data_IF_540496354941
#
_entry.id   IF_540496354941
#
_cell.length_a   1.000
_cell.length_b   1.000
_cell.length_c   1.000
_cell.angle_alpha   90.00
_cell.angle_beta   90.00
_cell.angle_gamma   90.00
#
_symmetry.space_group_name_H-M   'P 1'
#
loop_
_entity.id
_entity.type
_entity.pdbx_description
1 polymer ?
#
# COMPACT_ATOMS: atom_id res chain seq x y z
N UNK A 1 5.82 2.55 -21.01
CA UNK A 1 5.84 2.62 -19.65
C UNK A 1 4.65 2.94 -18.70
N UNK A 2 4.79 2.12 -17.83
CA UNK A 2 2.91 1.73 -17.09
C UNK A 2 3.18 3.11 -15.87
N UNK A 3 2.29 3.88 -15.98
CA UNK A 3 2.36 4.44 -14.98
C UNK A 3 1.17 3.92 -13.93
N UNK A 4 1.33 3.79 -12.81
CA UNK A 4 0.28 3.69 -11.58
C UNK A 4 0.61 4.26 -9.82
N UNK A 5 -0.49 4.61 -9.29
CA UNK A 5 -0.46 4.92 -8.44
C UNK A 5 -0.36 4.51 -7.15
N UNK A 6 0.05 4.90 -5.76
CA UNK A 6 0.47 3.82 -4.73
C UNK A 6 -0.23 4.99 -3.64
N UNK A 7 -1.32 4.84 -2.69
CA UNK A 7 -1.43 5.59 -1.46
C UNK A 7 -1.61 4.12 -0.75
N UNK A 8 -1.57 5.04 0.93
CA UNK A 8 -1.54 4.13 1.91
C UNK A 8 -1.94 4.62 3.09
N UNK A 9 -2.07 3.74 4.21
CA UNK A 9 -2.40 4.16 5.28
C UNK A 9 -3.41 5.21 6.09
N UNK A 10 -4.86 4.87 4.87
CA UNK A 10 -5.72 5.48 5.00
C UNK A 10 -6.21 6.05 6.42
N UNK A 11 -6.42 5.01 7.20
CA UNK A 11 -6.84 4.88 8.66
C UNK A 11 -8.21 5.72 8.91
N UNK A 12 -9.30 5.57 7.57
CA UNK A 12 -10.43 5.87 7.96
C UNK A 12 -11.16 6.14 8.98
N UNK A 13 -12.21 6.59 9.87
CA UNK A 13 -12.79 6.53 10.77
C UNK A 13 -14.23 6.65 10.33
N UNK A 14 -15.64 6.15 11.12
CA UNK A 14 -17.02 6.98 10.44
C UNK A 14 -16.86 8.50 10.06
N UNK A 15 -17.66 8.78 9.24
CA UNK A 15 -17.65 10.21 8.38
C UNK A 15 -17.86 10.77 9.99
N UNK A 16 -17.47 12.15 9.83
CA UNK A 16 -17.67 13.38 10.87
C UNK A 16 -16.71 12.95 11.94
N UNK A 17 -15.98 11.41 12.16
CA UNK A 17 -15.26 11.21 12.91
C UNK A 17 -13.67 11.91 12.92
N UNK A 18 -12.79 12.44 14.33
CA UNK A 18 -11.46 12.39 13.62
C UNK A 18 -10.56 11.57 14.55
N UNK A 19 -9.33 11.27 13.53
CA UNK A 19 -8.19 10.71 14.41
C UNK A 19 -6.90 11.43 14.33
N UNK A 20 -6.70 11.37 15.74
CA UNK A 20 -5.40 12.25 16.44
C UNK A 20 -5.15 13.90 15.80
N UNK A 21 -6.82 14.29 15.77
CA UNK A 21 -7.36 15.59 15.21
C UNK A 21 -6.93 15.81 13.99
N UNK A 22 -7.00 14.78 13.16
CA UNK A 22 -7.24 15.13 11.37
C UNK A 22 -8.35 14.25 11.17
N UNK A 23 -8.80 14.53 10.03
CA UNK A 23 -9.96 14.35 9.12
C UNK A 23 -9.95 13.48 8.10
N UNK A 24 -9.28 12.01 8.35
CA UNK A 24 -9.05 11.38 7.04
C UNK A 24 -10.08 10.91 6.11
N UNK A 25 -11.14 11.39 6.18
CA UNK A 25 -12.21 11.00 4.70
C UNK A 25 -11.82 12.26 4.21
N UNK A 26 -11.73 13.61 4.59
CA UNK A 26 -11.38 14.32 3.75
C UNK A 26 -9.71 14.95 3.19
N UNK A 27 -8.84 13.63 3.54
CA UNK A 27 -7.66 13.88 3.51
C UNK A 27 -7.71 13.16 1.85
N UNK A 28 -8.91 11.91 2.59
CA UNK A 28 -8.98 10.71 1.06
C UNK A 28 -9.86 11.64 -0.16
N UNK A 29 -10.66 12.70 0.31
CA UNK A 29 -11.36 13.47 -0.97
C UNK A 29 -10.09 14.18 -1.52
N UNK A 30 -9.23 15.24 -0.77
CA UNK A 30 -8.33 15.65 -1.49
C UNK A 30 -7.55 15.09 -2.32
N UNK A 31 -6.59 13.51 -1.88
CA UNK A 31 -5.88 13.08 -2.36
C UNK A 31 -6.78 12.33 -3.53
N UNK A 32 -8.63 12.27 -3.67
CA UNK A 32 -9.02 11.53 -4.73
C UNK A 32 -9.31 12.73 -5.73
N UNK A 33 -9.14 13.85 -5.31
CA UNK A 33 -9.56 15.42 -6.78
C UNK A 33 -8.45 15.62 -7.32
N UNK A 34 -7.05 15.06 -6.56
CA UNK A 34 -5.98 15.67 -7.03
C UNK A 34 -5.17 14.40 -7.85
N UNK A 35 -5.47 13.12 -8.00
CA UNK A 35 -4.83 12.33 -8.44
C UNK A 35 -6.26 12.08 -9.82
N UNK A 36 -7.61 12.44 -9.70
CA UNK A 36 -8.37 12.24 -10.58
C UNK A 36 -8.04 13.52 -12.24
N UNK A 37 -8.05 14.84 -11.12
CA UNK A 37 -7.54 16.38 -12.11
C UNK A 37 -6.08 15.84 -12.77
N UNK A 38 -4.78 14.98 -11.89
CA UNK A 38 -3.43 15.16 -12.66
C UNK A 38 -3.11 13.90 -13.31
N UNK A 39 -4.06 12.62 -12.62
CA UNK A 39 -3.54 11.33 -13.76
C UNK A 39 -4.88 10.66 -14.06
N UNK A 40 -5.66 11.59 -14.67
CA UNK A 40 -7.19 11.30 -15.18
C UNK A 40 -6.50 11.06 -16.84
N UNK A 41 -7.50 10.62 -17.63
CA UNK A 41 -7.73 9.65 -18.90
C UNK A 41 -6.58 10.93 -19.93
N UNK A 42 -7.32 12.09 -19.31
CA UNK A 42 -7.12 13.24 -20.56
C UNK A 42 -5.73 14.13 -19.84
N UNK A 43 -5.08 13.80 -19.04
CA UNK A 43 -4.19 14.36 -18.20
C UNK A 43 -2.18 13.69 -18.85
N UNK A 44 -1.75 14.59 -18.47
CA UNK A 44 -0.45 14.69 -19.42
C UNK A 44 0.34 13.07 -18.79
N UNK A 45 -0.01 12.34 -17.80
CA UNK A 45 0.74 11.61 -17.49
C UNK A 45 -0.87 10.55 -16.70
N UNK A 46 -1.62 9.96 -17.44
CA UNK A 46 -2.33 9.02 -17.20
C UNK A 46 -2.08 7.93 -16.53
N UNK A 47 -2.81 7.77 -15.06
CA UNK A 47 -2.84 6.71 -14.51
C UNK A 47 -3.56 5.27 -14.55
N UNK A 48 -2.73 4.07 -15.20
CA UNK A 48 -3.91 3.17 -15.35
C UNK A 48 -4.41 2.66 -14.26
N UNK A 49 -4.06 2.40 -12.96
CA UNK A 49 -4.67 2.59 -12.02
C UNK A 49 -4.29 2.90 -10.39
N UNK A 50 -4.98 2.99 -9.79
CA UNK A 50 -3.96 3.29 -7.80
C UNK A 50 -3.90 1.89 -7.11
N UNK A 51 -3.07 1.53 -6.39
CA UNK A 51 -3.03 0.51 -5.54
C UNK A 51 -2.82 1.13 -4.06
N UNK A 52 -3.90 0.56 -3.66
CA UNK A 52 -4.17 0.70 -1.73
C UNK A 52 -3.91 -0.05 -0.89
N UNK A 53 -2.51 0.17 -0.29
CA UNK A 53 -1.53 -0.73 0.28
C UNK A 53 -1.74 -1.21 1.89
N UNK A 54 -2.90 -0.94 1.99
CA UNK A 54 -3.40 -1.56 3.52
C UNK A 54 -3.79 -0.26 4.60
N UNK A 55 -4.71 -0.65 5.59
CA UNK A 55 -4.92 0.20 6.87
C UNK A 55 -5.83 1.14 5.71
N UNK A 56 -6.99 0.51 5.57
CA UNK A 56 -8.09 1.50 4.72
C UNK A 56 -8.83 1.81 5.36
N UNK A 57 -8.87 1.42 6.58
CA UNK A 57 -9.97 2.01 8.17
C UNK A 57 -9.09 1.93 9.41
N UNK A 58 -9.39 2.32 10.26
CA UNK A 58 -8.60 2.67 11.60
C UNK A 58 -9.18 1.26 12.34
N UNK A 59 -10.51 1.01 12.72
CA UNK A 59 -11.07 0.14 13.09
C UNK A 59 -11.98 -1.47 12.44
N UNK A 60 -11.99 -1.31 11.24
CA UNK A 60 -12.94 -2.14 10.25
C UNK A 60 -14.24 -1.53 10.26
N UNK A 61 -14.22 -0.40 11.02
CA UNK A 61 -15.90 0.13 10.88
C UNK A 61 -16.61 0.08 9.17
N UNK A 62 -18.06 -0.36 9.11
CA UNK A 62 -18.66 -0.42 8.26
C UNK A 62 -18.85 0.49 7.54
N UNK A 63 -19.02 1.85 8.08
CA UNK A 63 -19.54 3.17 7.78
C UNK A 63 -17.90 3.49 7.33
N UNK A 64 -16.96 3.55 7.31
CA UNK A 64 -15.49 3.59 7.46
C UNK A 64 -15.24 3.18 5.58
N UNK A 65 -15.53 1.84 5.35
CA UNK A 65 -15.46 1.49 4.25
C UNK A 65 -16.51 1.36 3.13
N UNK A 66 -17.62 2.11 3.94
CA UNK A 66 -19.15 2.67 2.70
C UNK A 66 -18.15 3.75 2.47
N UNK A 67 -17.81 4.70 3.14
CA UNK A 67 -17.14 5.88 2.91
C UNK A 67 -15.81 6.08 1.74
N UNK A 68 -15.12 4.72 1.97
CA UNK A 68 -14.04 4.66 1.19
C UNK A 68 -14.28 3.79 -0.13
N UNK A 69 -15.25 3.16 -0.22
CA UNK A 69 -16.33 2.80 -1.37
C UNK A 69 -16.93 4.11 -2.01
N UNK A 70 -17.10 5.44 -1.85
CA UNK A 70 -18.15 6.10 -2.12
C UNK A 70 -16.66 6.99 -2.84
N UNK A 71 -15.55 7.25 -2.12
CA UNK A 71 -14.76 8.20 -2.93
C UNK A 71 -14.22 7.64 -3.80
N UNK A 72 -13.69 6.23 -3.98
CA UNK A 72 -12.93 5.40 -4.64
C UNK A 72 -13.83 5.51 -6.34
N UNK A 73 -15.16 5.30 -6.51
CA UNK A 73 -15.90 5.43 -7.43
C UNK A 73 -15.86 7.10 -7.82
N UNK A 74 -15.15 8.13 -7.67
CA UNK A 74 -14.87 8.76 -8.22
C UNK A 74 -13.89 9.16 -8.83
N UNK A 75 -12.93 8.05 -8.57
CA UNK A 75 -11.74 8.45 -9.65
C UNK A 75 -11.86 7.63 -11.40
N UNK A 76 -11.07 8.09 -12.18
CA UNK A 76 -11.61 7.65 -13.30
C UNK A 76 -10.72 6.53 -13.81
N UNK A 77 -10.03 5.71 -13.04
CA UNK A 77 -8.99 4.58 -13.22
C UNK A 77 -9.29 3.68 -12.16
N UNK A 78 -9.04 2.23 -12.29
CA UNK A 78 -9.39 1.24 -11.32
C UNK A 78 -8.27 1.60 -9.58
N UNK A 79 -9.07 0.80 -8.69
CA UNK A 79 -8.33 0.89 -7.79
C UNK A 79 -8.22 -0.67 -7.20
N UNK A 80 -6.88 -0.93 -6.75
CA UNK A 80 -6.35 -2.57 -6.15
C UNK A 80 -6.28 -2.18 -4.72
N UNK A 81 -7.56 -2.96 -3.90
CA UNK A 81 -7.08 -2.75 -2.20
C UNK A 81 -6.22 -3.97 -1.75
N UNK A 82 -5.87 -3.69 -0.92
CA UNK A 82 -5.64 -4.41 0.19
C UNK A 82 -6.11 -4.04 1.55
N UNK A 83 -5.53 -5.36 2.30
CA UNK A 83 -5.78 -5.04 3.78
C UNK A 83 -4.03 -4.86 4.69
N UNK A 84 -4.36 -3.76 5.50
CA UNK A 84 -3.50 -4.12 6.87
C UNK A 84 -4.32 -4.61 8.18
N UNK A 85 -3.52 -4.41 9.00
CA UNK A 85 -3.53 -4.45 10.61
C UNK A 85 -4.38 -4.32 10.75
N UNK A 86 -5.19 -2.96 10.61
CA UNK A 86 -6.84 -2.12 11.02
C UNK A 86 -7.07 -2.29 10.44
N UNK A 87 -7.59 -3.35 9.64
CA UNK A 87 -8.64 -3.68 8.92
C UNK A 87 -9.49 -4.96 8.88
N UNK A 88 -10.86 -5.07 8.31
CA UNK A 88 -11.59 -6.48 8.84
C UNK A 88 -11.71 -7.14 7.11
N UNK A 89 -11.41 -8.38 6.72
CA UNK A 89 -11.36 -8.71 4.90
C UNK A 89 -13.21 -8.95 5.29
N UNK A 90 -13.76 -9.30 6.37
CA UNK A 90 -15.49 -9.52 6.31
C UNK A 90 -16.09 -7.81 5.79
N UNK A 91 -14.96 -6.76 6.98
CA UNK A 91 -15.88 -5.76 6.80
C UNK A 91 -15.38 -4.69 5.43
N UNK A 92 -14.58 -4.80 4.78
CA UNK A 92 -14.26 -4.48 3.79
C UNK A 92 -14.72 -5.42 2.09
N UNK A 93 -14.81 -6.36 2.20
CA UNK A 93 -16.01 -7.52 1.29
C UNK A 93 -17.39 -7.18 1.22
N UNK A 94 -17.70 -6.81 2.62
CA UNK A 94 -19.39 -6.18 2.82
C UNK A 94 -19.89 -5.17 1.96
N UNK A 95 -19.02 -3.86 2.26
CA UNK A 95 -18.95 -2.84 1.86
C UNK A 95 -18.07 -2.83 0.05
N UNK A 96 -17.29 -3.47 -0.26
CA UNK A 96 -16.73 -3.25 -1.60
C UNK A 96 -17.03 -5.24 -1.78
N UNK A 97 -18.28 -5.46 -2.40
CA UNK A 97 -18.33 -6.90 -3.26
C UNK A 97 -17.60 -7.41 -3.96
N UNK A 98 -17.18 -6.56 -4.79
CA UNK A 98 -15.90 -6.99 -5.91
C UNK A 98 -14.22 -6.92 -5.50
N UNK A 99 -14.10 -6.70 -4.04
CA UNK A 99 -12.56 -6.71 -3.95
C UNK A 99 -12.20 -7.72 -4.69
N UNK A 100 -10.92 -8.69 -5.30
CA UNK A 100 -10.31 -9.84 -5.46
C UNK A 100 -10.51 -10.47 -3.91
N UNK A 101 -10.71 -11.69 -3.77
CA UNK A 101 -10.27 -12.56 -2.73
C UNK A 101 -9.76 -13.82 -3.91
N UNK A 102 -8.67 -14.51 -2.64
CA UNK A 102 -8.50 -16.13 -3.26
C UNK A 102 -9.28 -16.90 -3.07
N UNK A 103 -9.01 -18.41 -3.03
CA UNK A 103 -9.91 -19.72 -3.01
C UNK A 103 -10.36 -19.63 -1.37
N UNK A 104 -9.24 -18.80 -0.42
CA UNK A 104 -9.49 -19.45 0.80
C UNK A 104 -9.94 -18.01 1.64
N UNK A 105 -9.94 -17.24 0.77
CA UNK A 105 -11.14 -15.84 1.26
C UNK A 105 -9.91 -14.76 2.02
N UNK A 106 -8.41 -14.81 1.46
CA UNK A 106 -7.86 -13.74 1.70
C UNK A 106 -7.90 -12.66 0.75
N UNK A 107 -7.48 -11.48 1.10
CA UNK A 107 -7.62 -10.37 0.44
C UNK A 107 -6.26 -10.48 -0.57
N UNK A 108 -5.93 -11.21 -1.60
CA UNK A 108 -5.00 -10.88 -2.24
C UNK A 108 -4.79 -11.64 -4.01
N UNK A 109 -4.50 -10.66 -4.79
CA UNK A 109 -4.70 -11.96 -6.16
C UNK A 109 -3.38 -11.14 -6.99
N UNK A 110 -3.52 -11.48 -8.20
CA UNK A 110 -1.94 -11.33 -9.04
C UNK A 110 -3.38 -10.92 -10.55
N UNK A 111 -2.34 -10.01 -10.91
CA UNK A 111 -2.62 -9.45 -12.61
C UNK A 111 -1.78 -9.12 -13.18
N UNK A 112 -1.74 -8.81 -14.57
CA UNK A 112 -0.50 -8.56 -15.55
C UNK A 112 -0.98 -7.17 -16.11
N UNK A 113 0.25 -6.89 -16.35
CA UNK A 113 0.49 -5.74 -17.14
C UNK A 113 1.32 -5.65 -17.72
N UNK A 114 1.61 -4.42 -19.35
CA UNK A 114 2.88 -4.68 -20.03
C UNK A 114 4.40 -4.22 -19.22
N UNK A 115 4.13 -4.18 -17.87
CA UNK A 115 5.19 -3.70 -17.38
C UNK A 115 5.92 -4.92 -16.41
N UNK A 116 4.93 -6.44 -16.53
CA UNK A 116 4.96 -7.17 -15.87
C UNK A 116 3.64 -7.92 -14.81
N UNK A 117 3.85 -8.58 -13.83
CA UNK A 117 2.65 -9.56 -12.89
C UNK A 117 2.54 -8.34 -11.55
N UNK A 118 1.78 -8.12 -11.16
CA UNK A 118 1.38 -7.55 -10.12
C UNK A 118 0.89 -8.12 -8.76
N UNK A 119 1.68 -8.60 -7.72
CA UNK A 119 1.11 -9.50 -7.15
C UNK A 119 0.64 -8.87 -5.50
N UNK A 120 -0.53 -8.62 -5.00
CA UNK A 120 -0.76 -8.31 -3.79
C UNK A 120 -1.25 -9.40 -2.83
N UNK A 121 -0.73 -9.18 -1.62
CA UNK A 121 -0.48 -9.94 -0.78
C UNK A 121 -1.04 -9.16 0.74
N UNK A 122 -2.06 -10.71 0.92
CA UNK A 122 -2.41 -10.47 2.45
C UNK A 122 -1.74 -10.71 3.54
N UNK A 123 -1.11 -10.13 4.42
CA UNK A 123 -0.13 -10.01 5.35
C UNK A 123 -1.06 -10.23 6.60
N UNK A 124 -2.46 -9.75 6.93
CA UNK A 124 -2.90 -9.31 7.83
C UNK A 124 -3.36 -10.34 9.17
N UNK A 125 -3.09 -10.68 9.81
CA UNK A 125 -3.37 -11.19 11.26
C UNK A 125 -4.26 -10.85 12.19
N UNK A 126 -5.45 -11.05 11.83
CA UNK A 126 -6.24 -10.66 12.81
C UNK A 126 -6.10 -10.53 14.46
N UNK A 127 -6.62 -9.40 14.79
CA UNK A 127 -6.11 -9.31 16.22
C UNK A 127 -4.59 -8.70 16.43
N UNK A 128 -3.57 -8.65 15.71
CA UNK A 128 -2.41 -8.58 15.88
C UNK A 128 -2.10 -7.36 15.11
N UNK A 129 -1.04 -6.54 15.56
CA UNK A 129 -0.73 -5.25 14.68
C UNK A 129 1.14 -5.85 13.47
N UNK A 130 1.43 -6.97 13.78
CA UNK A 130 2.52 -7.50 12.88
C UNK A 130 1.89 -8.13 11.72
N UNK A 131 2.44 -8.35 10.83
CA UNK A 131 2.24 -9.52 9.87
C UNK A 131 2.79 -10.83 9.34
N UNK A 132 1.73 -11.74 9.04
CA UNK A 132 2.66 -13.19 8.51
C UNK A 132 1.65 -13.49 7.64
N UNK A 133 2.63 -14.70 6.90
CA UNK A 133 2.09 -15.61 5.85
C UNK A 133 2.00 -17.00 6.38
N UNK A 134 0.81 -17.73 6.23
CA UNK A 134 0.77 -18.90 6.80
C UNK A 134 1.30 -19.85 5.24
N UNK A 135 1.46 -21.22 5.90
CA UNK A 135 1.50 -21.99 4.19
C UNK A 135 0.49 -21.91 2.72
N UNK A 136 -0.61 -21.73 3.42
CA UNK A 136 -1.74 -21.59 2.38
C UNK A 136 -1.15 -20.48 1.41
N UNK A 137 -1.14 -19.07 2.03
CA UNK A 137 -0.34 -17.84 1.61
C UNK A 137 0.98 -17.90 1.00
N UNK A 138 1.81 -18.61 1.45
CA UNK A 138 2.63 -18.68 0.53
C UNK A 138 2.82 -19.80 -0.37
N UNK A 139 1.91 -20.84 -0.31
CA UNK A 139 1.70 -21.79 -1.35
C UNK A 139 0.87 -21.17 -2.56
N UNK A 140 0.08 -19.87 -2.12
CA UNK A 140 -1.00 -19.01 -3.26
C UNK A 140 0.14 -18.03 -4.02
N UNK A 141 1.23 -17.49 -3.31
CA UNK A 141 2.14 -16.95 -3.79
C UNK A 141 3.41 -17.92 -4.36
N UNK A 142 3.55 -19.09 -4.53
CA UNK A 142 4.68 -19.51 -5.13
C UNK A 142 3.64 -20.14 -6.64
N UNK A 143 2.42 -20.34 -6.67
CA UNK A 143 1.58 -20.59 -7.50
C UNK A 143 1.46 -19.06 -8.63
N UNK A 144 1.75 -17.95 -8.06
CA UNK A 144 1.56 -16.96 -9.03
C UNK A 144 2.90 -16.54 -9.27
N UNK A 145 4.13 -16.63 -8.44
CA UNK A 145 5.04 -16.46 -9.38
C UNK A 145 5.61 -17.50 -10.48
N UNK A 146 4.76 -18.69 -10.48
CA UNK A 146 4.94 -19.81 -11.32
C UNK A 146 4.19 -19.55 -12.69
N UNK A 147 3.39 -18.81 -12.79
CA UNK A 147 2.38 -18.48 -13.83
C UNK A 147 3.04 -18.00 -14.69
N UNK A 148 3.89 -17.05 -14.78
CA UNK A 148 4.48 -15.92 -15.69
C UNK A 148 5.85 -15.91 -15.64
N UNK A 149 7.17 -16.20 -16.37
CA UNK A 149 8.18 -16.04 -16.39
C UNK A 149 8.74 -14.47 -16.61
N UNK A 150 7.67 -13.22 -16.36
CA UNK A 150 7.87 -12.29 -16.36
C UNK A 150 8.53 -11.27 -15.50
N UNK A 151 8.33 -10.13 -15.41
CA UNK A 151 9.02 -9.24 -14.20
C UNK A 151 8.04 -9.42 -13.02
N UNK A 152 7.99 -8.99 -12.05
CA UNK A 152 7.03 -8.98 -10.60
C UNK A 152 7.34 -7.84 -9.65
N UNK A 153 6.39 -7.53 -9.53
CA UNK A 153 5.91 -6.43 -8.64
C UNK A 153 5.33 -7.14 -7.47
N UNK A 154 5.83 -6.59 -6.55
CA UNK A 154 5.16 -7.06 -5.05
C UNK A 154 4.48 -6.25 -4.16
N UNK A 155 2.81 -5.94 -3.67
CA UNK A 155 3.03 -5.13 -3.09
C UNK A 155 2.60 -6.10 -1.38
N UNK A 156 2.51 -5.29 -0.60
CA UNK A 156 2.36 -6.14 0.88
C UNK A 156 2.39 -4.97 1.99
N UNK A 157 1.10 -5.04 3.08
CA UNK A 157 1.53 -3.71 3.66
C UNK A 157 2.22 -3.88 5.03
N UNK A 158 2.38 -5.20 5.39
CA UNK A 158 4.30 -5.31 6.70
C UNK A 158 5.07 -5.44 5.63
N UNK A 159 6.30 -4.44 6.14
CA UNK A 159 7.45 -5.30 5.87
C UNK A 159 7.96 -6.32 5.84
N UNK A 160 8.96 -7.37 5.53
CA UNK A 160 9.36 -8.78 5.47
C UNK A 160 10.41 -8.39 6.09
N UNK A 161 11.10 -7.25 6.68
CA UNK A 161 12.51 -6.67 7.25
C UNK A 161 12.42 -5.99 8.09
N UNK A 162 13.61 -5.65 8.97
CA UNK A 162 13.81 -4.16 9.84
C UNK A 162 13.81 -2.85 9.14
N UNK A 163 13.21 -1.97 9.24
CA UNK A 163 13.98 -0.71 8.89
C UNK A 163 14.66 0.09 9.31
N UNK A 164 15.11 -0.11 10.59
CA UNK A 164 16.32 0.35 11.87
C UNK A 164 15.15 1.26 12.64
N UNK A 165 14.00 1.26 12.46
CA UNK A 165 12.40 1.74 13.64
C UNK A 165 12.39 0.65 14.47
N UNK A 166 12.79 0.95 15.88
CA UNK A 166 13.11 -0.11 16.48
C UNK A 166 11.15 -0.43 16.97
N UNK A 167 10.86 0.53 17.15
CA UNK A 167 9.64 1.04 17.46
C UNK A 167 8.49 -0.58 16.37
N UNK A 168 8.73 0.19 14.93
CA UNK A 168 8.15 -0.88 14.09
C UNK A 168 8.61 -2.09 13.35
N UNK A 169 9.91 -2.09 13.80
CA UNK A 169 10.72 -3.42 13.74
C UNK A 169 10.10 -4.91 14.08
N UNK A 170 9.21 -4.66 15.40
CA UNK A 170 8.33 -5.67 16.49
C UNK A 170 7.33 -6.18 15.49
N UNK A 171 6.89 -5.36 14.30
CA UNK A 171 5.69 -5.05 13.67
C UNK A 171 5.56 -5.36 12.18
N UNK A 172 6.62 -6.52 11.96
CA UNK A 172 6.74 -6.65 10.40
C UNK A 172 6.27 -8.10 10.70
N UNK A 173 6.68 -8.53 9.12
CA UNK A 173 6.03 -10.00 8.69
C UNK A 173 7.14 -11.13 9.41
N UNK A 174 6.51 -11.78 10.30
CA UNK A 174 7.12 -12.95 11.20
C UNK A 174 7.83 -14.19 10.69
N UNK A 175 6.84 -13.89 9.32
CA UNK A 175 7.67 -15.41 8.62
C UNK A 175 8.25 -14.87 7.16
N UNK A 176 8.99 -14.04 7.53
CA UNK A 176 9.83 -13.45 7.07
C UNK A 176 11.43 -14.37 6.06
N UNK A 177 11.57 -15.15 6.95
CA UNK A 177 12.50 -16.49 6.22
C UNK A 177 11.86 -17.40 5.12
N UNK A 178 10.50 -18.15 5.76
CA UNK A 178 9.72 -18.87 4.86
C UNK A 178 9.16 -18.36 3.24
N UNK A 179 8.98 -16.59 3.53
CA UNK A 179 8.45 -15.85 2.76
C UNK A 179 9.61 -15.66 1.37
N UNK A 180 10.62 -15.37 2.37
CA UNK A 180 11.90 -15.28 1.44
C UNK A 180 12.33 -16.23 0.69
N UNK A 181 11.85 -17.74 1.10
CA UNK A 181 12.69 -19.02 0.58
C UNK A 181 11.49 -19.26 -0.47
N UNK A 182 10.04 -18.73 -0.61
CA UNK A 182 9.34 -18.63 -1.98
C UNK A 182 10.29 -17.87 -2.82
N UNK A 183 10.37 -16.90 -2.32
CA UNK A 183 11.15 -15.57 -3.55
C UNK A 183 11.97 -16.10 -3.79
N UNK A 184 13.13 -16.34 -3.56
CA UNK A 184 14.57 -16.45 -4.03
C UNK A 184 14.86 -17.05 -4.88
N UNK A 185 13.94 -17.88 -5.25
CA UNK A 185 14.17 -18.76 -6.76
C UNK A 185 13.69 -17.98 -7.90
N UNK A 186 13.16 -16.98 -7.69
CA UNK A 186 12.79 -15.50 -9.03
C UNK A 186 12.61 -14.63 -8.76
N UNK A 187 14.32 -14.45 -8.01
CA UNK A 187 14.44 -13.16 -7.38
C UNK A 187 14.98 -12.08 -8.61
N UNK A 188 15.75 -12.64 -9.51
CA UNK A 188 16.05 -11.92 -10.88
C UNK A 188 15.01 -10.96 -11.31
N UNK A 189 13.70 -11.62 -11.46
CA UNK A 189 12.49 -11.27 -12.14
C UNK A 189 12.15 -10.07 -10.94
N UNK A 190 12.13 -10.26 -9.69
CA UNK A 190 11.64 -9.30 -8.93
C UNK A 190 12.41 -7.68 -8.95
N UNK A 191 10.96 -7.27 -9.54
CA UNK A 191 11.91 -5.18 -9.99
C UNK A 191 11.24 -4.56 -8.36
N UNK A 192 10.47 -4.77 -7.83
CA UNK A 192 9.90 -3.95 -6.81
C UNK A 192 9.04 -4.45 -5.69
N UNK A 193 9.21 -3.93 -4.57
CA UNK A 193 8.24 -4.47 -3.03
C UNK A 193 7.76 -3.19 -2.70
N UNK A 194 6.44 -2.99 -2.56
CA UNK A 194 5.71 -1.51 -2.16
C UNK A 194 5.19 -1.77 -0.95
N UNK A 195 5.37 -1.18 0.30
CA UNK A 195 5.31 -1.27 1.46
C UNK A 195 3.82 -0.28 1.86
N UNK A 196 2.89 -0.77 2.96
CA UNK A 196 2.51 0.26 3.77
C UNK A 196 3.24 0.26 5.26
N UNK A 197 1.79 0.80 6.27
CA UNK A 197 2.21 0.15 7.65
C UNK A 197 3.51 1.37 8.13
N UNK A 198 4.35 1.65 8.00
CA UNK A 198 5.56 2.77 7.84
C UNK A 198 5.03 4.03 8.10
N UNK A 199 3.99 4.73 7.49
CA UNK A 199 3.58 5.83 7.79
C UNK A 199 4.95 7.12 7.32
N UNK A 200 5.68 6.28 6.44
CA UNK A 200 7.19 7.21 6.41
C UNK A 200 7.63 6.48 4.75
N UNK A 201 8.43 8.13 4.09
CA UNK A 201 9.31 7.35 2.85
C UNK A 201 10.18 6.76 3.55
N UNK A 202 10.48 5.65 2.87
CA UNK A 202 11.46 4.79 3.70
C UNK A 202 11.82 3.72 2.20
N UNK A 203 13.23 3.50 1.61
CA UNK A 203 13.61 3.10 0.21
C UNK A 203 14.58 2.18 0.95
N UNK A 204 15.01 1.58 0.28
CA UNK A 204 16.04 0.41 0.59
C UNK A 204 16.36 -0.76 -0.69
N UNK A 205 16.78 -2.05 0.14
CA UNK A 205 16.92 -3.38 -0.89
C UNK A 205 16.60 -4.16 0.18
N UNK A 206 16.30 -5.21 0.25
CA UNK A 206 15.68 -6.59 0.39
C UNK A 206 17.03 -7.67 -0.30
N UNK A 207 17.54 -8.55 0.03
CA UNK A 207 17.96 -9.26 -0.57
C UNK A 207 18.50 -8.95 -1.95
N UNK A 208 18.57 -7.73 -2.38
CA UNK A 208 19.44 -6.91 -3.41
C UNK A 208 17.94 -6.58 -4.22
N UNK A 209 16.72 -6.69 -3.82
CA UNK A 209 15.38 -6.70 -4.21
C UNK A 209 14.71 -4.97 -3.63
N UNK A 210 14.73 -3.97 -4.77
CA UNK A 210 14.57 -2.50 -4.12
C UNK A 210 13.08 -2.95 -3.66
N UNK A 211 13.32 -1.75 -2.42
CA UNK A 211 11.52 -1.53 -2.10
C UNK A 211 11.54 0.09 -1.65
N UNK A 212 10.41 0.29 -1.74
CA UNK A 212 10.00 1.45 -1.37
C UNK A 212 8.42 1.73 0.07
N UNK A 213 8.55 2.46 0.71
CA UNK A 213 7.27 2.88 1.45
C UNK A 213 7.03 4.35 1.15
N UNK A 214 5.74 4.80 1.67
CA UNK A 214 5.33 6.21 1.86
C UNK A 214 4.86 6.71 2.50
N UNK A 215 4.71 7.87 2.73
CA UNK A 215 3.53 8.61 3.85
C UNK A 215 2.41 8.60 3.52
N UNK A 216 2.03 7.90 4.87
CA UNK A 216 0.21 7.80 5.04
C UNK A 216 -0.61 8.98 4.81
N UNK A 217 -1.67 8.46 4.32
CA UNK A 217 -2.83 9.21 4.21
C UNK A 217 -3.46 9.92 5.43
N UNK A 218 -3.46 9.56 6.35
CA UNK A 218 -3.94 10.19 7.79
C UNK A 218 -2.35 10.57 8.65
N UNK A 219 -2.51 10.36 9.49
CA UNK A 219 -1.00 10.54 10.33
C UNK A 219 0.54 9.83 10.10
N UNK A 220 1.51 10.45 10.15
CA UNK A 220 2.57 10.07 10.14
C UNK A 220 3.92 9.17 11.28
N UNK A 221 4.54 8.48 11.49
CA UNK A 221 5.14 8.12 12.12
C UNK A 221 6.33 9.24 12.07
N UNK A 222 6.73 9.58 13.34
CA UNK A 222 7.89 10.50 13.26
C UNK A 222 8.96 9.80 13.71
N UNK A 223 10.18 10.40 12.53
CA UNK A 223 11.96 9.66 12.19
C UNK A 223 12.21 9.16 14.11
N UNK A 224 12.04 8.36 14.55
CA UNK A 224 12.98 8.07 15.96
C UNK A 224 13.61 6.70 16.11
N UNK A 225 15.07 6.81 15.70
CA UNK A 225 15.78 5.73 16.05
C UNK A 225 15.93 5.33 17.47
N UNK A 226 15.48 6.25 18.51
CA UNK A 226 15.33 5.78 19.59
C UNK A 226 13.94 5.31 20.23
N UNK A 227 13.06 5.53 20.10
CA UNK A 227 11.62 4.95 20.06
C UNK A 227 11.69 3.53 20.12
N UNK A 228 11.98 3.07 21.18
CA UNK A 228 11.56 1.35 21.95
C UNK A 228 10.02 1.05 22.38
N UNK A 229 9.56 1.85 23.28
CA UNK A 229 8.34 1.49 23.83
C UNK A 229 7.17 2.53 23.37
N UNK A 230 7.58 3.32 22.17
CA UNK A 230 6.46 3.84 21.88
C UNK A 230 6.20 3.88 20.49
N UNK A 231 5.30 4.83 20.11
CA UNK A 231 5.03 5.29 18.42
C UNK A 231 4.98 7.14 18.23
N UNK A 232 5.89 7.42 17.91
CA UNK A 232 6.03 8.60 18.21
C UNK A 232 5.27 9.59 16.73
N UNK A 233 4.05 9.72 16.80
CA UNK A 233 3.28 10.42 15.55
C UNK A 233 3.48 12.05 15.43
N UNK A 234 3.28 12.15 13.75
CA UNK A 234 3.23 13.26 13.62
C UNK A 234 2.34 13.89 12.36
N UNK A 235 1.98 15.60 11.99
CA UNK A 235 1.57 15.83 11.63
C UNK A 235 2.34 16.19 9.92
N UNK A 236 3.10 15.72 9.18
CA UNK A 236 3.76 15.75 8.11
C UNK A 236 2.74 15.71 6.84
N UNK A 237 3.05 15.97 6.45
CA UNK A 237 1.88 16.14 4.74
C UNK A 237 1.79 14.68 4.45
N UNK A 238 0.44 14.62 3.96
CA UNK A 238 0.14 13.34 3.81
C UNK A 238 0.87 13.22 1.75
N UNK A 239 1.04 11.93 1.38
CA UNK A 239 1.23 11.95 0.24
C UNK A 239 0.79 10.64 -0.71
N UNK A 240 0.55 11.16 -1.79
CA UNK A 240 0.70 9.65 -2.73
C UNK A 240 2.12 9.48 -3.72
N UNK A 241 2.37 8.13 -4.19
CA UNK A 241 3.69 8.02 -4.93
C UNK A 241 2.78 7.96 -6.51
N UNK A 242 3.57 8.29 -7.38
CA UNK A 242 3.30 8.17 -8.79
C UNK A 242 4.56 7.34 -9.42
N UNK A 243 4.20 6.47 -9.46
CA UNK A 243 5.45 4.97 -10.09
C UNK A 243 5.24 4.61 -11.52
N UNK A 244 6.81 4.89 -11.81
CA UNK A 244 6.57 4.60 -13.38
C UNK A 244 7.48 3.46 -13.71
N UNK A 245 6.93 2.51 -14.00
CA UNK A 245 7.60 0.97 -14.25
C UNK A 245 7.63 0.98 -15.95
N UNK A 246 8.70 0.89 -16.14
CA UNK A 246 9.61 0.56 -17.60
C UNK A 246 10.14 -0.88 -17.95
N UNK A 247 10.73 -0.78 -19.13
CA UNK A 247 11.44 -2.41 -19.11
C UNK A 247 12.88 -2.38 -18.23
N UNK A 248 13.72 -0.86 -18.24
CA UNK A 248 15.25 -1.22 -17.23
C UNK A 248 14.75 -0.59 -15.67
N UNK A 249 14.05 0.14 -15.49
CA UNK A 249 13.65 1.01 -14.58
C UNK A 249 12.71 1.50 -13.77
N UNK A 250 12.16 1.19 -12.24
CA UNK A 250 10.94 1.59 -11.71
C UNK A 250 11.48 2.74 -10.74
N UNK A 251 10.90 3.93 -11.18
CA UNK A 251 10.42 5.30 -10.53
C UNK A 251 9.43 5.70 -9.56
N UNK A 252 9.81 5.97 -8.12
CA UNK A 252 8.92 6.19 -7.32
C UNK A 252 9.22 7.90 -7.16
N UNK A 253 8.10 8.47 -7.50
CA UNK A 253 7.86 9.96 -7.47
C UNK A 253 6.97 10.35 -6.28
N UNK A 254 7.59 10.63 -5.03
CA UNK A 254 6.45 10.88 -3.66
C UNK A 254 6.04 12.10 -4.05
N UNK A 255 4.08 12.05 -4.14
CA UNK A 255 3.88 13.78 -4.36
C UNK A 255 3.18 13.95 -3.39
N UNK A 256 3.27 15.03 -2.36
CA UNK A 256 2.87 16.05 -1.77
C UNK A 256 1.80 16.80 -1.96
N UNK A 257 0.64 16.00 -2.20
CA UNK A 257 -0.43 16.81 -2.83
C UNK A 257 -1.41 18.35 -1.98
N UNK A 258 -1.19 18.10 -0.74
CA UNK A 258 -1.66 18.92 0.35
C UNK A 258 -1.00 20.00 0.32
N UNK A 259 0.68 19.96 -0.21
CA UNK A 259 1.42 21.04 -0.39
C UNK A 259 1.17 22.60 -1.26
N UNK A 260 0.66 23.84 -0.41
CA UNK A 260 0.08 25.21 -0.87
C UNK A 260 1.24 25.87 -1.65
N UNK A 261 2.63 25.58 -1.93
CA UNK A 261 3.54 26.18 -2.22
C UNK A 261 3.34 26.40 -4.10
N UNK A 262 3.38 27.37 -4.01
CA UNK A 262 3.44 27.98 -6.07
C UNK A 262 4.41 27.24 -6.50
N UNK A 263 4.33 26.93 -7.64
CA UNK A 263 5.18 26.65 -8.67
C UNK A 263 5.87 28.19 -9.44
N UNK A 264 6.63 27.75 -9.44
CA UNK A 264 8.13 28.75 -10.41
C UNK A 264 9.00 28.19 -11.51
N UNK A 265 9.09 28.89 -12.68
CA UNK A 265 10.08 28.50 -13.64
C UNK A 265 11.27 29.01 -13.14
N UNK A 266 12.39 27.62 -13.12
CA UNK A 266 14.00 27.80 -13.14
C UNK A 266 14.62 28.86 -14.45
#
# INVERSE_FOLDING_TARGET
MLTFLQLTDLHLVAPGGRLYGLDPLERLRLAVDDMARRHGPDSASPAAFVVVTGDLTHNGEPDAYRALAAELRRLPFPAHLMVGNHDSRAGLRAAIPSVPVDARGFVQHAFDTPAGRFILLDSLVPGAPHGDFCATRLEWLADRLVESDGPVFLFLHHPPMEVGLPSSDRLMVRSAGEFWEVLAPHRERLRHMFFGHLHRPVCGSWHGVPFSSIRGLAHQLWLDFGATDHYPGSHEPAAYAVVRAGLDSVVVHTHDFMDPTATFNL
#
